data_IF_140208002548
#
_entry.id   IF_140208002548
#
_cell.length_a   1.000
_cell.length_b   1.000
_cell.length_c   1.000
_cell.angle_alpha   90.00
_cell.angle_beta   90.00
_cell.angle_gamma   90.00
#
_symmetry.space_group_name_H-M   'P 1'
#
loop_
_entity.id
_entity.type
_entity.pdbx_description
1 polymer ?
#
# COMPACT_ATOMS: atom_id res chain seq x y z
N UNK A 1 38.19 -2.64 -14.72
CA UNK A 1 37.31 -2.40 -15.28
C UNK A 1 36.09 -1.73 -14.21
N UNK A 2 36.20 -0.09 -13.52
CA UNK A 2 35.94 0.52 -12.81
C UNK A 2 34.08 0.79 -13.79
N UNK A 3 33.51 0.11 -12.58
CA UNK A 3 31.77 0.47 -13.11
C UNK A 3 31.85 1.40 -12.14
N UNK A 4 31.33 2.93 -12.71
CA UNK A 4 31.32 4.05 -12.32
C UNK A 4 29.71 3.85 -11.53
N UNK A 5 29.89 4.35 -10.41
CA UNK A 5 28.17 4.45 -9.55
C UNK A 5 27.40 5.35 -10.05
N UNK A 6 27.81 6.02 -10.82
CA UNK A 6 27.13 7.68 -11.40
C UNK A 6 25.61 7.12 -12.43
N UNK A 7 25.59 5.66 -12.66
CA UNK A 7 24.41 5.52 -13.45
C UNK A 7 22.99 4.81 -12.47
N UNK A 8 23.73 4.91 -11.39
CA UNK A 8 22.19 4.31 -10.33
C UNK A 8 21.63 5.76 -10.11
N UNK A 9 22.28 6.73 -9.93
CA UNK A 9 22.24 8.34 -9.31
C UNK A 9 20.87 8.64 -10.16
N UNK A 10 20.78 8.17 -11.78
CA UNK A 10 19.76 8.96 -12.71
C UNK A 10 18.72 7.61 -12.73
N UNK A 11 18.77 6.46 -12.21
CA UNK A 11 17.57 5.85 -12.20
C UNK A 11 16.60 5.73 -11.36
N UNK A 12 17.23 6.21 -10.15
CA UNK A 12 16.69 6.29 -8.49
C UNK A 12 15.89 7.13 -8.37
N UNK A 13 15.15 8.42 -9.32
CA UNK A 13 14.26 9.26 -9.32
C UNK A 13 13.27 8.93 -9.44
N UNK A 14 13.43 7.94 -11.08
CA UNK A 14 12.01 6.97 -11.68
C UNK A 14 11.39 6.29 -10.51
N UNK A 15 12.22 5.27 -10.12
CA UNK A 15 12.04 4.14 -9.31
C UNK A 15 11.31 4.73 -7.87
N UNK A 16 11.81 5.90 -7.02
CA UNK A 16 10.77 6.29 -5.81
C UNK A 16 9.66 7.42 -5.97
N UNK A 17 9.23 8.22 -7.79
CA UNK A 17 8.71 8.46 -8.48
C UNK A 17 7.41 7.57 -8.10
N UNK A 18 7.59 5.99 -9.07
CA UNK A 18 7.42 4.84 -9.20
C UNK A 18 6.63 4.43 -8.15
N UNK A 19 7.06 4.33 -7.49
CA UNK A 19 6.99 3.69 -5.48
C UNK A 19 5.76 4.96 -5.30
N UNK A 20 5.65 6.05 -4.69
CA UNK A 20 4.43 6.55 -4.58
C UNK A 20 3.45 6.76 -5.01
N UNK A 21 3.37 6.20 -6.53
CA UNK A 21 2.31 6.21 -7.29
C UNK A 21 1.56 4.61 -7.13
N UNK A 22 2.17 3.80 -6.93
CA UNK A 22 1.93 1.96 -6.72
C UNK A 22 1.25 2.49 -5.23
N UNK A 23 1.67 3.22 -4.26
CA UNK A 23 1.28 3.21 -3.03
C UNK A 23 -0.13 4.25 -2.82
N UNK A 24 0.03 4.99 -3.75
CA UNK A 24 -0.90 5.84 -3.75
C UNK A 24 -2.34 5.01 -4.49
N UNK A 25 -2.02 4.14 -5.48
CA UNK A 25 -3.13 3.41 -6.51
C UNK A 25 -3.59 2.21 -5.09
N UNK A 26 -2.91 1.54 -4.84
CA UNK A 26 -2.88 0.84 -3.89
C UNK A 26 -3.86 1.07 -2.72
N UNK A 27 -3.77 2.69 -1.94
CA UNK A 27 -4.64 2.78 -1.28
C UNK A 27 -6.32 3.34 -1.96
N UNK A 28 -5.98 4.07 -3.01
CA UNK A 28 -7.50 4.58 -3.80
C UNK A 28 -8.20 2.55 -4.01
N UNK A 29 -7.66 1.49 -4.15
CA UNK A 29 -8.37 0.27 -4.82
C UNK A 29 -8.92 0.12 -3.13
N UNK A 30 -7.81 0.12 -1.93
CA UNK A 30 -8.47 -0.30 -0.69
C UNK A 30 -9.75 0.74 -0.18
N UNK A 31 -9.87 1.84 -0.73
CA UNK A 31 -10.96 2.93 -0.58
C UNK A 31 -12.17 1.96 -1.21
N UNK A 32 -11.97 2.12 -2.52
CA UNK A 32 -13.29 1.50 -3.54
C UNK A 32 -13.44 0.04 -2.60
N UNK A 33 -12.56 -1.04 -2.32
CA UNK A 33 -12.87 -2.25 -1.49
C UNK A 33 -13.79 -2.18 -0.30
N UNK A 34 -13.24 -1.52 0.78
CA UNK A 34 -13.52 -1.23 1.94
C UNK A 34 -15.31 -0.39 1.94
N UNK A 35 -15.17 0.49 0.75
CA UNK A 35 -16.76 1.00 0.97
C UNK A 35 -17.93 0.16 0.02
N UNK A 36 -17.40 -0.91 -0.72
CA UNK A 36 -18.00 -1.78 -1.09
C UNK A 36 -18.21 -2.97 -0.32
N UNK A 37 -17.13 -3.57 0.37
CA UNK A 37 -17.52 -4.71 1.52
C UNK A 37 -18.73 -3.76 2.78
N UNK A 38 -18.41 -3.00 3.40
CA UNK A 38 -19.52 -2.03 4.30
C UNK A 38 -20.87 -2.05 3.26
N UNK A 39 -20.59 -2.11 2.38
CA UNK A 39 -22.23 -1.58 1.83
C UNK A 39 -22.81 -3.54 2.00
N UNK A 40 -21.82 -4.24 1.27
CA UNK A 40 -22.28 -5.42 1.46
C UNK A 40 -22.60 -5.92 2.29
N UNK A 41 -22.33 -5.94 3.84
CA UNK A 41 -22.22 -5.90 5.29
C UNK A 41 -23.71 -5.33 5.69
N UNK A 42 -23.57 -4.25 5.37
CA UNK A 42 -24.81 -3.39 6.02
C UNK A 42 -26.04 -3.95 5.47
N UNK A 43 -25.78 -3.80 4.42
CA UNK A 43 -27.55 -4.27 3.12
C UNK A 43 -27.87 -5.69 2.91
N UNK A 44 -26.75 -6.42 2.51
CA UNK A 44 -27.26 -7.77 2.85
C UNK A 44 -27.24 -8.96 3.68
N UNK A 45 -26.13 -8.61 4.68
CA UNK A 45 -26.14 -9.68 5.62
C UNK A 45 -26.34 -9.01 7.10
N UNK A 46 -26.81 -7.84 7.75
CA UNK A 46 -27.71 -7.66 8.82
C UNK A 46 -29.01 -8.36 8.85
N UNK A 47 -28.82 -8.91 9.55
CA UNK A 47 -30.61 -9.42 10.47
C UNK A 47 -31.22 -10.10 8.78
N UNK A 48 -30.40 -11.01 8.52
CA UNK A 48 -31.04 -11.75 7.50
C UNK A 48 -30.92 -13.16 8.68
N UNK A 49 -32.34 -13.54 7.74
CA UNK A 49 -32.58 -15.23 8.20
C UNK A 49 -31.90 -16.03 7.03
N UNK A 50 -31.72 -17.01 8.10
CA UNK A 50 -31.05 -18.51 7.18
C UNK A 50 -32.23 -19.12 6.18
N UNK A 51 -33.31 -19.24 6.97
CA UNK A 51 -34.36 -20.17 6.79
C UNK A 51 -35.50 -18.68 6.50
N UNK A 52 -36.58 -19.49 5.47
CA UNK A 52 -37.86 -18.45 5.22
C UNK A 52 -38.95 -19.57 4.98
N UNK A 53 -39.74 -19.17 6.31
CA UNK A 53 -40.27 -17.69 7.12
C UNK A 53 -39.22 -17.67 8.04
N UNK A 54 -39.24 -16.58 8.16
CA UNK A 54 -37.98 -16.60 9.32
C UNK A 54 -38.65 -16.96 10.77
N UNK A 55 -38.10 -18.17 11.50
CA UNK A 55 -38.48 -18.45 12.38
C UNK A 55 -37.44 -17.76 13.97
N UNK A 56 -38.16 -17.04 14.79
CA UNK A 56 -37.66 -16.42 15.95
C UNK A 56 -38.38 -17.13 17.01
N UNK A 57 -37.55 -18.52 17.48
CA UNK A 57 -38.45 -18.95 18.62
C UNK A 57 -37.82 -18.47 19.91
N UNK A 58 -38.37 -18.84 21.21
CA UNK A 58 -37.59 -18.50 22.17
C UNK A 58 -36.44 -18.57 22.80
N UNK A 59 -35.17 -17.87 22.86
CA UNK A 59 -34.43 -17.87 23.39
C UNK A 59 -33.05 -18.52 22.63
N UNK A 60 -33.88 -18.76 21.11
CA UNK A 60 -32.80 -19.67 19.91
C UNK A 60 -32.59 -18.51 18.72
N UNK A 61 -33.21 -17.11 19.13
CA UNK A 61 -32.94 -16.29 17.93
C UNK A 61 -31.91 -16.01 16.69
N UNK A 62 -30.86 -16.01 17.63
CA UNK A 62 -29.21 -15.77 17.78
C UNK A 62 -29.25 -16.99 16.57
N UNK A 63 -29.87 -18.18 16.38
CA UNK A 63 -29.20 -19.96 15.62
C UNK A 63 -29.92 -19.82 13.97
N UNK A 64 -30.66 -19.01 13.75
CA UNK A 64 -31.84 -18.69 12.86
C UNK A 64 -31.52 -17.66 11.75
N UNK A 65 -30.71 -16.04 12.45
CA UNK A 65 -30.47 -15.02 11.90
C UNK A 65 -28.85 -14.55 12.25
N UNK A 66 -28.42 -14.14 11.27
CA UNK A 66 -26.70 -13.79 11.28
C UNK A 66 -26.52 -12.63 12.64
N UNK A 67 -25.57 -13.24 13.34
CA UNK A 67 -25.04 -12.37 14.80
C UNK A 67 -25.29 -11.37 14.18
N UNK A 68 -26.66 -10.02 15.42
CA UNK A 68 -25.50 -9.05 15.01
C UNK A 68 -24.44 -8.71 15.73
N UNK A 69 -23.51 -9.57 16.72
CA UNK A 69 -22.25 -9.27 16.25
C UNK A 69 -21.47 -9.33 15.56
N UNK A 70 -21.66 -10.33 14.84
CA UNK A 70 -20.85 -10.86 13.52
C UNK A 70 -21.21 -9.43 12.08
N UNK A 71 -22.07 -8.84 13.03
CA UNK A 71 -22.95 -7.61 11.47
C UNK A 71 -22.01 -6.76 11.82
N UNK A 72 -22.44 -6.31 13.25
CA UNK A 72 -21.55 -5.69 13.86
C UNK A 72 -19.68 -5.68 13.17
N UNK A 73 -18.95 -6.59 14.00
CA UNK A 73 -17.34 -6.81 13.98
C UNK A 73 -17.23 -6.65 12.30
N UNK A 74 -18.31 -7.32 11.53
CA UNK A 74 -17.54 -7.22 9.90
C UNK A 74 -17.91 -5.64 9.63
N UNK A 75 -18.98 -4.77 10.08
CA UNK A 75 -19.35 -3.04 10.01
C UNK A 75 -17.94 -2.59 10.55
N UNK A 76 -17.70 -2.73 11.39
CA UNK A 76 -16.48 -1.59 11.90
C UNK A 76 -15.06 -2.21 11.41
N UNK A 77 -14.96 -3.47 11.24
CA UNK A 77 -14.04 -3.86 10.69
C UNK A 77 -13.79 -2.68 9.19
N UNK A 78 -14.96 -3.31 8.26
CA UNK A 78 -14.66 -2.20 7.42
C UNK A 78 -14.71 -0.34 7.07
N UNK A 79 -15.38 -0.22 8.33
CA UNK A 79 -14.95 1.36 8.49
C UNK A 79 -13.32 1.55 8.88
N UNK A 80 -13.07 0.85 9.82
CA UNK A 80 -11.59 0.91 10.28
C UNK A 80 -10.28 0.51 8.98
N UNK A 81 -11.00 -0.01 8.06
CA UNK A 81 -9.96 0.05 6.89
C UNK A 81 -10.05 1.08 5.76
N UNK A 82 -11.52 1.20 5.89
CA UNK A 82 -11.48 3.00 5.01
C UNK A 82 -10.74 3.56 5.67
N UNK A 83 -11.18 4.24 7.07
CA UNK A 83 -9.96 4.74 7.73
C UNK A 83 -9.22 5.35 7.33
N UNK A 84 -8.35 4.02 7.78
CA UNK A 84 -6.86 3.38 7.30
C UNK A 84 -6.53 3.90 5.95
N UNK A 85 -6.87 3.46 4.94
CA UNK A 85 -6.74 3.65 3.26
C UNK A 85 -6.69 5.07 2.99
N UNK A 86 -7.58 5.67 3.80
CA UNK A 86 -7.99 6.80 3.95
C UNK A 86 -7.00 7.81 4.23
N UNK A 87 -6.47 7.27 5.15
CA UNK A 87 -5.53 8.33 5.74
C UNK A 87 -4.47 7.82 5.07
N UNK A 88 -3.73 6.81 4.97
CA UNK A 88 -3.08 6.36 4.05
C UNK A 88 -2.62 7.24 2.68
N UNK A 89 -3.32 7.43 2.14
CA UNK A 89 -3.81 8.02 0.62
C UNK A 89 -3.40 9.47 0.79
N UNK A 90 -4.10 10.20 1.75
CA UNK A 90 -3.84 11.80 2.75
C UNK A 90 -2.72 12.03 2.84
N UNK A 91 -1.98 10.81 3.50
CA UNK A 91 -0.34 10.75 4.15
C UNK A 91 0.79 10.94 2.74
N UNK A 92 0.59 9.95 1.92
CA UNK A 92 1.71 9.33 0.93
C UNK A 92 1.23 10.56 -0.02
N UNK A 93 -0.06 11.20 -0.70
CA UNK A 93 -0.18 11.89 -1.44
C UNK A 93 0.70 13.53 -0.94
N UNK A 94 0.17 14.13 0.61
CA UNK A 94 0.76 15.01 1.10
C UNK A 94 2.26 15.03 1.19
N UNK A 95 3.10 13.85 1.10
CA UNK A 95 4.50 13.87 1.11
C UNK A 95 4.85 13.64 0.07
N UNK A 96 3.88 13.44 -1.15
CA UNK A 96 4.38 13.96 -2.75
C UNK A 96 4.51 15.67 -3.11
N UNK A 97 4.12 16.54 -1.93
CA UNK A 97 3.70 17.93 -2.64
C UNK A 97 4.61 18.74 -1.87
N UNK A 98 5.34 18.46 -0.52
CA UNK A 98 6.00 18.59 0.12
C UNK A 98 7.27 18.30 0.30
N UNK A 99 8.50 19.53 -0.22
CA UNK A 99 9.73 19.08 -0.38
C UNK A 99 10.12 19.65 0.76
N UNK A 100 10.09 19.06 1.96
CA UNK A 100 10.03 19.52 3.42
C UNK A 100 11.07 19.01 4.02
N UNK A 101 12.05 19.09 4.24
CA UNK A 101 13.26 18.74 4.54
C UNK A 101 13.20 18.25 6.29
N UNK A 102 12.13 19.18 7.15
CA UNK A 102 12.09 19.04 8.30
C UNK A 102 10.92 18.03 8.34
N UNK A 103 10.46 17.74 7.69
CA UNK A 103 9.55 16.53 8.28
C UNK A 103 10.08 14.90 8.14
N UNK A 104 11.39 15.02 7.69
CA UNK A 104 12.04 13.75 7.59
C UNK A 104 12.45 12.98 8.98
N UNK A 105 12.60 14.09 10.20
CA UNK A 105 13.08 13.59 11.57
C UNK A 105 11.75 12.84 12.28
N UNK A 106 10.88 12.88 11.66
CA UNK A 106 9.24 12.44 12.64
C UNK A 106 8.56 11.37 11.40
N UNK A 107 9.29 11.65 10.15
CA UNK A 107 8.43 10.82 9.16
C UNK A 107 9.09 8.86 9.23
N UNK A 108 10.07 8.85 10.06
CA UNK A 108 10.34 7.05 10.39
C UNK A 108 9.38 6.52 11.38
N UNK A 109 8.80 7.52 12.67
CA UNK A 109 7.87 7.36 13.54
C UNK A 109 6.38 7.02 12.97
N UNK A 110 6.48 8.21 11.85
CA UNK A 110 5.05 8.34 11.30
C UNK A 110 4.46 7.04 10.42
N UNK A 111 6.04 6.31 9.68
CA UNK A 111 5.61 5.59 8.54
C UNK A 111 5.76 3.76 10.00
N UNK A 112 6.29 3.86 10.64
CA UNK A 112 6.20 2.56 11.72
C UNK A 112 4.83 2.26 12.20
N UNK A 113 4.63 3.72 13.05
CA UNK A 113 2.71 3.77 13.36
C UNK A 113 1.69 2.96 12.44
N UNK A 114 2.24 3.49 11.01
CA UNK A 114 1.08 3.19 10.15
C UNK A 114 1.25 2.25 9.71
N UNK A 115 2.25 0.83 9.39
CA UNK A 115 3.04 0.05 9.40
C UNK A 115 2.20 -0.83 10.21
N UNK A 116 2.08 -0.96 11.56
CA UNK A 116 1.54 -1.34 12.79
C UNK A 116 -0.21 -1.42 12.66
N UNK A 117 -0.55 -0.42 12.27
CA UNK A 117 -2.14 -0.01 12.03
C UNK A 117 -2.75 -0.82 10.61
N UNK A 118 -1.45 -1.42 9.60
CA UNK A 118 -1.80 -1.71 8.34
C UNK A 118 -1.75 -3.49 8.72
N UNK A 119 -0.82 -3.74 9.95
CA UNK A 119 -0.66 -4.79 10.15
C UNK A 119 -2.17 -5.05 11.46
N UNK A 120 -2.52 -4.81 11.71
CA UNK A 120 -3.66 -5.24 12.67
C UNK A 120 -5.04 -4.75 11.61
N UNK A 121 -5.14 -4.05 10.57
CA UNK A 121 -5.97 -3.72 8.97
C UNK A 121 -6.24 -5.28 8.46
N UNK A 122 -4.55 -5.45 8.33
CA UNK A 122 -4.86 -6.96 7.94
C UNK A 122 -5.25 -8.43 8.12
N UNK A 123 -4.91 -8.19 10.03
CA UNK A 123 -5.54 -9.34 10.47
C UNK A 123 -6.85 -9.23 10.95
N UNK A 124 -7.42 -7.94 10.86
CA UNK A 124 -8.63 -8.14 11.11
C UNK A 124 -9.27 -8.47 10.05
N UNK A 125 -9.14 -7.99 8.52
CA UNK A 125 -9.64 -8.20 7.65
C UNK A 125 -9.23 -9.87 7.09
N UNK A 126 -8.31 -10.84 7.70
CA UNK A 126 -8.40 -12.14 7.88
C UNK A 126 -9.16 -13.06 8.49
N UNK A 127 -9.39 -12.38 10.26
CA UNK A 127 -10.57 -12.64 10.71
C UNK A 127 -11.78 -12.52 9.98
N UNK A 128 -12.37 -11.79 9.56
CA UNK A 128 -13.15 -11.68 8.85
C UNK A 128 -13.59 -12.87 7.03
N UNK A 129 -12.12 -12.99 6.91
CA UNK A 129 -12.60 -14.13 5.76
C UNK A 129 -12.93 -15.24 6.45
N UNK A 130 -12.25 -15.25 7.94
CA UNK A 130 -12.82 -16.33 8.52
C UNK A 130 -14.32 -16.44 8.86
N UNK A 131 -14.37 -15.43 9.60
CA UNK A 131 -16.03 -15.48 9.73
C UNK A 131 -17.64 -15.60 8.51
N UNK A 132 -16.59 -15.18 7.77
CA UNK A 132 -17.67 -15.23 6.74
C UNK A 132 -17.69 -16.58 5.63
N UNK A 133 -16.72 -17.27 6.01
CA UNK A 133 -16.12 -18.66 5.61
C UNK A 133 -17.42 -19.34 6.96
N UNK A 134 -16.84 -19.12 8.23
CA UNK A 134 -18.02 -20.11 8.54
C UNK A 134 -19.67 -19.88 8.63
N UNK A 135 -19.38 -18.63 8.14
CA UNK A 135 -21.22 -18.21 7.79
C UNK A 135 -21.81 -19.16 6.72
N UNK A 136 -20.73 -19.33 5.60
CA UNK A 136 -20.57 -20.05 4.53
C UNK A 136 -21.00 -21.65 4.71
N UNK A 137 -20.01 -22.55 5.51
CA UNK A 137 -20.37 -23.48 5.54
C UNK A 137 -21.44 -23.62 6.49
N UNK A 138 -21.95 -23.16 7.78
CA UNK A 138 -22.92 -23.33 8.31
C UNK A 138 -23.95 -23.69 7.19
N UNK A 139 -24.24 -22.46 6.20
CA UNK A 139 -25.76 -22.26 5.31
C UNK A 139 -25.41 -23.46 4.43
N UNK A 140 -24.34 -23.83 4.15
CA UNK A 140 -23.54 -25.62 3.42
C UNK A 140 -24.64 -26.85 3.85
N UNK A 141 -24.11 -26.79 5.37
CA UNK A 141 -24.41 -27.57 5.60
C UNK A 141 -26.05 -27.75 6.33
N UNK A 142 -26.41 -26.37 6.48
CA UNK A 142 -28.21 -26.81 6.66
C UNK A 142 -28.80 -26.68 5.23
N UNK A 143 -28.10 -26.73 4.16
CA UNK A 143 -28.97 -26.85 2.46
C UNK A 143 -28.97 -28.58 2.58
N UNK A 144 -28.06 -29.42 2.96
CA UNK A 144 -27.59 -30.87 3.04
C UNK A 144 -28.32 -31.53 3.79
N UNK A 145 -28.80 -30.89 4.68
CA UNK A 145 -30.20 -31.42 5.92
C UNK A 145 -31.16 -31.49 5.10
N UNK A 146 -31.56 -30.88 4.30
CA UNK A 146 -33.08 -30.77 3.16
C UNK A 146 -32.96 -32.15 2.53
N UNK A 147 -31.77 -32.61 1.88
CA UNK A 147 -31.99 -34.12 1.36
C UNK A 147 -32.54 -35.28 2.15
N UNK A 148 -32.18 -35.08 3.13
CA UNK A 148 -32.87 -36.36 4.15
C UNK A 148 -34.63 -36.30 4.43
N UNK A 149 -35.04 -35.55 3.85
CA UNK A 149 -36.64 -35.11 3.78
C UNK A 149 -36.91 -34.70 5.05
N UNK A 150 -35.95 -33.46 5.73
CA UNK A 150 -36.30 -32.82 6.71
C UNK A 150 -36.63 -31.38 6.08
N UNK A 151 -38.04 -31.54 5.67
CA UNK A 151 -38.86 -30.38 6.41
C UNK A 151 -38.72 -29.83 7.92
N UNK A 152 -37.70 -28.75 8.28
CA UNK A 152 -37.79 -28.66 9.50
C UNK A 152 -39.32 -28.19 10.13
N UNK A 153 -39.97 -28.76 10.52
CA UNK A 153 -41.56 -28.88 10.42
C UNK A 153 -41.59 -28.80 11.96
N UNK A 154 -40.74 -27.03 12.54
CA UNK A 154 -41.61 -26.58 13.72
C UNK A 154 -42.63 -26.04 13.65
N UNK A 155 -43.52 -26.71 14.25
CA UNK A 155 -45.25 -25.73 14.65
C UNK A 155 -45.72 -25.81 13.51
N UNK A 156 -45.88 -26.82 12.78
CA UNK A 156 -46.73 -27.19 11.42
C UNK A 156 -45.75 -25.82 9.99
N UNK A 157 -44.76 -25.60 10.29
CA UNK A 157 -44.50 -24.03 9.03
C UNK A 157 -43.46 -24.93 8.32
N UNK A 158 -43.79 -25.17 6.72
CA UNK A 158 -42.39 -25.40 6.78
C UNK A 158 -41.13 -24.24 5.74
N UNK A 159 -40.01 -24.64 6.51
CA UNK A 159 -39.19 -23.95 6.44
C UNK A 159 -38.09 -23.66 5.15
N UNK A 160 -37.63 -23.06 4.66
CA UNK A 160 -37.15 -22.89 3.25
C UNK A 160 -35.49 -22.53 3.73
N UNK A 161 -34.47 -23.36 3.24
CA UNK A 161 -33.23 -22.31 3.58
C UNK A 161 -32.99 -21.72 2.38
N UNK A 162 -32.84 -20.60 2.63
CA UNK A 162 -32.42 -19.45 1.32
C UNK A 162 -31.04 -19.57 0.96
N UNK A 163 -30.58 -19.94 -0.32
CA UNK A 163 -29.73 -20.62 -0.95
C UNK A 163 -29.02 -19.02 -1.27
N UNK A 164 -29.15 -18.04 -1.69
CA UNK A 164 -28.83 -16.90 -1.97
C UNK A 164 -27.71 -16.57 -1.26
N UNK A 165 -28.02 -16.71 0.41
CA UNK A 165 -27.23 -16.33 1.33
C UNK A 165 -25.65 -16.93 1.06
N UNK A 166 -25.72 -17.48 0.29
CA UNK A 166 -24.59 -18.27 0.21
C UNK A 166 -23.89 -17.95 -0.87
N UNK A 167 -23.97 -17.35 -1.66
CA UNK A 167 -23.62 -16.62 -2.77
C UNK A 167 -22.98 -14.96 -2.02
N UNK A 168 -23.92 -14.62 -1.14
CA UNK A 168 -23.74 -13.71 -0.26
C UNK A 168 -22.14 -13.53 0.54
N UNK A 169 -22.28 -14.74 1.25
CA UNK A 169 -21.18 -14.70 2.08
C UNK A 169 -20.25 -15.46 1.54
N UNK A 170 -19.90 -15.88 0.31
CA UNK A 170 -18.75 -16.20 -0.34
C UNK A 170 -18.28 -14.75 -0.68
N UNK A 171 -19.00 -13.95 -1.52
CA UNK A 171 -18.60 -13.10 -2.05
C UNK A 171 -17.60 -11.96 -0.56
N UNK A 172 -18.33 -11.71 0.60
CA UNK A 172 -18.09 -11.23 1.65
C UNK A 172 -16.59 -11.49 2.03
N UNK A 173 -16.41 -13.34 2.01
CA UNK A 173 -15.28 -13.26 2.41
C UNK A 173 -14.24 -13.28 1.69
N UNK A 174 -14.32 -13.39 -0.49
CA UNK A 174 -13.37 -13.09 -1.10
C UNK A 174 -12.85 -11.28 -1.22
N UNK A 175 -14.31 -10.72 -0.66
CA UNK A 175 -13.97 -9.10 -0.38
C UNK A 175 -13.10 -8.99 0.59
N UNK A 176 -13.02 -9.54 1.79
CA UNK A 176 -12.31 -9.37 3.03
C UNK A 176 -10.80 -10.16 2.89
N UNK A 177 -10.51 -11.58 1.68
CA UNK A 177 -9.59 -11.79 1.32
C UNK A 177 -8.48 -10.88 0.43
N UNK A 178 -9.36 -10.24 -0.41
CA UNK A 178 -8.69 -9.28 -1.33
C UNK A 178 -8.07 -7.30 -0.68
N UNK A 179 -9.28 -7.49 0.84
CA UNK A 179 -8.48 -6.69 1.56
C UNK A 179 -7.57 -7.03 1.83
N UNK A 180 -7.09 -7.93 2.72
CA UNK A 180 -6.23 -8.57 3.59
C UNK A 180 -5.31 -8.24 2.36
N UNK A 181 -5.15 -8.99 1.07
CA UNK A 181 -4.13 -9.10 0.92
C UNK A 181 -3.67 -7.48 0.25
N UNK A 182 -4.01 -6.86 -0.59
CA UNK A 182 -3.86 -5.33 -0.57
C UNK A 182 -3.70 -4.68 0.69
N UNK A 183 -3.88 -4.99 2.15
CA UNK A 183 -3.17 -4.42 3.28
C UNK A 183 -1.58 -4.85 3.17
N UNK A 184 -1.98 -6.48 3.26
CA UNK A 184 -0.39 -6.77 3.26
C UNK A 184 0.33 -6.04 1.91
N UNK A 185 0.24 -6.05 0.72
CA UNK A 185 0.93 -5.48 0.17
C UNK A 185 1.44 -4.30 0.41
N UNK A 186 0.71 -2.76 1.01
CA UNK A 186 0.95 -1.67 1.79
C UNK A 186 1.93 -2.24 2.26
N UNK A 187 1.95 -3.19 3.61
CA UNK A 187 2.59 -3.29 4.38
C UNK A 187 4.19 -4.00 3.93
N UNK A 188 4.22 -4.71 3.02
CA UNK A 188 5.65 -5.03 1.97
C UNK A 188 6.15 -3.70 1.73
N UNK A 189 5.16 -3.54 0.53
CA UNK A 189 5.68 -1.74 0.59
C UNK A 189 6.24 -0.75 1.04
N UNK A 190 5.73 -0.65 2.26
CA UNK A 190 6.34 0.23 3.08
C UNK A 190 7.45 -0.25 4.03
N UNK A 191 7.56 -1.45 4.52
CA UNK A 191 8.94 -2.29 4.61
C UNK A 191 9.83 -2.07 3.62
N UNK A 192 9.63 -2.31 2.51
CA UNK A 192 10.89 -2.23 1.48
C UNK A 192 10.96 -0.76 1.09
N UNK A 193 10.56 0.60 1.34
CA UNK A 193 10.62 1.85 1.63
C UNK A 193 11.78 2.41 2.90
N UNK A 194 11.52 1.42 3.72
CA UNK A 194 12.51 1.36 5.40
C UNK A 194 13.51 1.14 5.28
N UNK A 195 13.89 -0.20 4.38
CA UNK A 195 15.24 -0.19 3.76
C UNK A 195 16.10 0.61 3.27
N UNK A 196 15.31 1.14 2.37
CA UNK A 196 15.84 2.29 1.27
C UNK A 196 16.13 3.15 2.03
N UNK A 197 15.06 3.48 2.79
CA UNK A 197 15.55 5.17 3.85
C UNK A 197 16.79 4.78 4.58
N UNK A 198 17.27 3.75 5.80
CA UNK A 198 17.63 2.82 6.30
C UNK A 198 18.92 3.08 5.36
N UNK A 199 19.59 2.31 4.64
CA UNK A 199 20.40 2.73 3.63
C UNK A 199 21.12 4.23 3.51
N UNK A 200 20.28 5.19 3.29
CA UNK A 200 20.10 6.70 2.96
C UNK A 200 21.06 7.29 4.04
N UNK A 201 20.41 6.71 4.83
CA UNK A 201 20.89 7.84 6.46
C UNK A 201 21.61 7.14 6.73
N UNK A 202 22.08 5.80 6.48
CA UNK A 202 23.50 5.51 6.91
C UNK A 202 24.69 6.00 5.64
N UNK A 203 24.10 6.05 4.91
CA UNK A 203 25.44 6.90 3.91
C UNK A 203 25.39 7.88 4.37
N UNK A 204 24.56 9.25 4.94
CA UNK A 204 24.75 10.55 5.45
C UNK A 204 25.16 10.39 6.90
N UNK A 205 25.08 9.55 7.85
CA UNK A 205 25.70 9.41 8.99
C UNK A 205 26.80 9.23 9.10
N UNK A 206 27.39 7.94 8.23
CA UNK A 206 28.59 7.76 8.40
C UNK A 206 29.55 9.05 7.68
N UNK A 207 29.25 10.00 7.01
CA UNK A 207 30.02 11.28 6.35
C UNK A 207 30.94 10.90 4.98
N UNK A 208 30.89 9.98 5.00
CA UNK A 208 31.38 9.30 3.29
C UNK A 208 30.32 9.38 2.62
N UNK A 209 30.35 11.24 2.26
CA UNK A 209 29.82 11.77 1.32
C UNK A 209 31.43 11.69 0.43
N UNK A 210 31.83 10.49 -0.28
CA UNK A 210 33.03 10.36 -0.58
C UNK A 210 33.90 11.72 -1.51
N UNK A 211 34.39 12.88 -0.81
CA UNK A 211 34.56 13.90 -1.56
C UNK A 211 36.01 13.90 -2.18
N UNK A 212 35.92 12.32 -3.16
CA UNK A 212 36.67 11.87 -3.94
C UNK A 212 36.24 12.25 -5.50
N UNK A 213 35.30 13.00 -5.67
CA UNK A 213 34.98 13.49 -7.34
C UNK A 213 36.75 14.07 -6.95
N UNK A 214 37.39 13.47 -7.97
CA UNK A 214 38.82 13.53 -8.24
C UNK A 214 38.54 15.14 -8.51
N UNK A 215 39.56 16.22 -8.08
CA UNK A 215 40.60 17.08 -8.63
C UNK A 215 41.18 16.23 -10.22
N UNK A 216 40.43 16.03 -11.30
CA UNK A 216 41.05 15.65 -12.13
C UNK A 216 42.70 16.75 -12.47
N UNK A 217 43.66 16.06 -12.39
CA UNK A 217 44.88 16.91 -12.36
C UNK A 217 44.52 17.26 -14.06
N UNK A 218 44.60 18.33 -14.15
CA UNK A 218 44.78 18.70 -15.64
C UNK A 218 45.72 18.76 -16.08
N UNK A 219 46.20 17.06 -16.38
CA UNK A 219 47.70 17.01 -17.46
C UNK A 219 47.55 17.87 -18.58
N UNK A 220 48.28 19.10 -18.20
CA UNK A 220 48.34 20.29 -19.80
C UNK A 220 49.09 18.96 -20.76
N UNK A 221 48.35 19.64 -21.74
CA UNK A 221 48.49 18.51 -22.74
C UNK A 221 49.66 19.89 -23.29
N UNK A 222 50.29 20.12 -23.63
CA UNK A 222 51.56 20.43 -24.02
C UNK A 222 51.32 20.03 -25.26
N UNK A 223 50.82 20.87 -26.43
CA UNK A 223 50.73 21.06 -27.74
C UNK A 223 52.13 21.70 -28.07
N UNK A 224 53.05 20.22 -28.64
CA UNK A 224 54.46 20.75 -29.46
C UNK A 224 53.34 20.96 -30.22
N UNK A 225 54.02 22.58 -31.07
CA UNK A 225 54.18 22.87 -32.43
C UNK A 225 55.53 22.61 -33.09
N UNK A 226 55.37 21.54 -33.63
CA UNK A 226 56.50 20.96 -34.88
C UNK A 226 56.10 21.78 -36.61
N UNK A 227 57.23 22.78 -36.73
CA UNK A 227 57.41 23.00 -37.94
C UNK A 227 56.24 24.44 -38.82
N UNK A 228 56.77 25.43 -39.27
CA UNK A 228 57.31 25.39 -40.78
C UNK A 228 56.53 26.35 -41.23
N UNK A 229 57.50 27.38 -41.46
CA UNK A 229 58.10 28.04 -42.54
C UNK A 229 57.05 29.45 -43.38
N UNK A 230 58.04 30.60 -42.80
CA UNK A 230 57.74 32.02 -43.31
C UNK A 230 57.18 32.95 -43.24
N UNK A 231 57.04 34.30 -43.09
CA UNK A 231 57.88 35.19 -43.90
C UNK A 231 58.12 36.55 -43.07
N UNK A 232 58.91 36.90 -42.57
CA UNK A 232 60.04 37.93 -42.86
C UNK A 232 59.32 39.38 -43.18
N UNK A 233 59.31 40.65 -42.80
CA UNK A 233 59.21 42.18 -43.01
C UNK A 233 59.40 42.66 -41.50
N UNK A 234 60.52 43.43 -40.92
CA UNK A 234 60.77 44.75 -40.88
C UNK A 234 60.12 45.54 -40.80
N UNK A 235 59.93 46.20 -39.95
CA UNK A 235 60.10 48.05 -39.34
C UNK A 235 60.28 48.42 -37.96
N UNK A 236 61.54 48.14 -37.78
CA UNK A 236 61.80 49.74 -36.82
C UNK A 236 60.93 50.72 -35.82
N UNK A 237 61.68 51.11 -35.17
CA UNK A 237 61.54 52.17 -34.50
C UNK A 237 59.96 52.55 -33.51
N UNK A 238 60.12 52.73 -32.01
CA UNK A 238 61.02 53.32 -31.50
C UNK A 238 60.88 54.12 -30.47
N UNK A 239 61.37 53.63 -29.10
CA UNK A 239 61.98 55.04 -27.94
C UNK A 239 60.24 55.65 -27.21
N UNK A 240 60.62 55.76 -25.62
CA UNK A 240 59.93 56.79 -24.82
C UNK A 240 59.34 56.15 -24.12
N UNK A 241 59.63 55.67 -22.76
CA UNK A 241 60.31 56.48 -21.35
C UNK A 241 58.83 57.19 -20.84
N UNK A 242 58.58 56.97 -20.24
CA UNK A 242 58.06 58.21 -18.81
C UNK A 242 57.54 57.22 -17.68
N UNK A 243 57.52 57.74 -16.60
CA UNK A 243 57.09 57.46 -15.27
C UNK A 243 56.23 58.28 -14.80
N UNK A 244 55.51 57.66 -14.34
CA UNK A 244 54.92 58.48 -13.22
C UNK A 244 54.19 57.12 -12.37
#
# INVERSE_FOLDING_TARGET
MVVTIDQFAGSGRSLLCSWRNMLAIVHAVLIFLSLWYCKLVYWNASEVCYVDPCYEGPGLEELWKVNKGVSFTGASSGIFALAHAVLGYVLFARISSEESSSLLEHAHFVVGIFAGATLCASLLSLNMVYVWGAETNLMINLSKLKESNSIFEESDRHMLVVHSLIGTFLRLSTLSSALCFFQLVVLVQLLSARKEFTRYFRLLATGEFDRSSETIPLRSMSTTPTDGTRSFSDQSNSQSTLMV
#
